data_IF_162584643980
#
_entry.id   IF_162584643980
#
_cell.length_a   1.000
_cell.length_b   1.000
_cell.length_c   1.000
_cell.angle_alpha   90.00
_cell.angle_beta   90.00
_cell.angle_gamma   90.00
#
_symmetry.space_group_name_H-M   'P 1'
#
loop_
_entity.id
_entity.type
_entity.pdbx_description
1 polymer ?
#
# COMPACT_ATOMS: atom_id res chain seq x y z
N UNK A 1 31.60 -13.90 -2.64
CA UNK A 1 30.52 -13.16 -2.49
C UNK A 1 30.61 -13.08 -1.03
N UNK A 2 30.60 -11.33 -0.68
CA UNK A 2 30.32 -10.67 0.61
C UNK A 2 29.16 -10.21 1.14
N UNK A 3 28.45 -9.97 2.04
CA UNK A 3 27.35 -9.08 3.02
C UNK A 3 27.51 -7.76 2.20
N UNK A 4 28.70 -7.21 2.52
CA UNK A 4 29.10 -5.90 1.96
C UNK A 4 29.00 -5.35 0.38
N UNK A 5 28.98 -6.62 -0.48
CA UNK A 5 29.08 -6.52 -1.89
C UNK A 5 27.54 -6.61 -2.50
N UNK A 6 26.45 -7.10 -1.77
CA UNK A 6 25.34 -7.39 -1.90
C UNK A 6 24.43 -5.64 -1.11
N UNK A 7 25.21 -5.17 -0.66
CA UNK A 7 24.53 -4.41 0.34
C UNK A 7 25.15 -2.93 -0.63
N UNK A 8 26.27 -2.67 -1.37
CA UNK A 8 26.90 -2.54 -2.09
C UNK A 8 25.80 -1.99 -3.54
N UNK A 9 25.78 -2.83 -4.12
CA UNK A 9 25.00 -3.73 -5.47
C UNK A 9 23.12 -2.71 -5.49
N UNK A 10 22.69 -3.35 -4.28
CA UNK A 10 21.38 -2.71 -4.24
C UNK A 10 21.73 -1.07 -3.67
N UNK A 11 22.63 -0.80 -2.77
CA UNK A 11 22.93 0.85 -2.92
C UNK A 11 22.91 1.67 -4.21
N UNK A 12 23.61 0.72 -5.28
CA UNK A 12 23.99 1.37 -6.36
C UNK A 12 22.16 1.65 -7.52
N UNK A 13 21.59 0.25 -7.40
CA UNK A 13 20.39 0.14 -7.80
C UNK A 13 19.20 1.35 -7.30
N UNK A 14 19.76 1.44 -6.31
CA UNK A 14 18.51 2.58 -5.47
C UNK A 14 18.98 4.03 -5.83
N UNK A 15 19.89 4.40 -6.05
CA UNK A 15 21.05 5.81 -5.90
C UNK A 15 20.47 5.98 -7.40
N UNK A 16 20.84 5.16 -8.63
CA UNK A 16 21.32 5.66 -9.93
C UNK A 16 22.91 5.55 -10.61
N UNK A 17 23.08 5.58 -9.09
CA UNK A 17 24.34 6.50 -9.51
C UNK A 17 25.89 6.04 -8.08
N UNK A 18 26.51 5.84 -8.70
CA UNK A 18 28.43 5.44 -7.79
C UNK A 18 28.36 6.50 -6.98
N UNK A 19 28.35 7.36 -7.51
CA UNK A 19 28.54 8.85 -6.29
C UNK A 19 27.72 9.01 -5.10
N UNK A 20 26.36 8.30 -5.85
CA UNK A 20 25.26 8.79 -4.88
C UNK A 20 24.91 7.79 -3.66
N UNK A 21 25.46 6.64 -4.45
CA UNK A 21 25.37 5.17 -3.40
C UNK A 21 26.80 5.24 -2.67
N UNK A 22 27.95 5.76 -2.89
CA UNK A 22 29.02 5.65 -2.17
C UNK A 22 28.41 6.94 -0.76
N UNK A 23 27.86 7.96 -1.16
CA UNK A 23 27.81 9.10 -0.07
C UNK A 23 26.87 8.49 0.73
N UNK A 24 25.68 7.32 0.62
CA UNK A 24 24.82 6.97 0.91
C UNK A 24 25.37 6.13 2.37
N UNK A 25 26.18 4.97 1.37
CA UNK A 25 27.32 4.25 2.19
C UNK A 25 28.06 4.98 3.43
N UNK A 26 28.90 6.19 2.98
CA UNK A 26 29.49 6.29 3.76
C UNK A 26 31.12 6.01 2.96
N UNK A 27 31.50 6.03 1.85
CA UNK A 27 32.11 5.11 1.35
C UNK A 27 32.78 5.67 0.15
N UNK A 28 33.68 6.08 0.35
CA UNK A 28 35.26 6.45 -0.89
C UNK A 28 34.31 5.53 -2.12
N UNK A 29 33.61 6.19 -3.34
CA UNK A 29 33.85 6.18 -4.34
C UNK A 29 34.61 4.89 -5.56
N UNK A 30 35.93 5.21 -5.49
CA UNK A 30 36.58 3.84 -5.47
C UNK A 30 36.81 2.22 -4.90
N UNK A 31 36.53 2.44 -3.74
CA UNK A 31 36.15 1.51 -2.67
C UNK A 31 34.61 0.73 -3.14
N UNK A 32 33.83 1.35 -3.50
CA UNK A 32 32.61 1.25 -4.22
C UNK A 32 32.74 0.21 -4.90
N UNK A 33 33.48 1.13 -6.16
CA UNK A 33 34.02 0.66 -7.66
C UNK A 33 34.37 -0.84 -7.49
N UNK A 34 35.44 -0.62 -6.73
CA UNK A 34 36.62 -2.03 -6.66
C UNK A 34 35.29 -3.48 -6.19
N UNK A 35 34.53 -3.22 -4.97
CA UNK A 35 33.48 -4.01 -4.32
C UNK A 35 32.51 -4.79 -5.97
N UNK A 36 32.39 -3.89 -6.69
CA UNK A 36 31.16 -3.80 -7.37
C UNK A 36 31.72 -5.26 -8.74
N UNK A 37 33.26 -4.91 -9.02
CA UNK A 37 33.66 -5.50 -9.72
C UNK A 37 34.72 -6.52 -9.48
N UNK A 38 35.01 -6.65 -8.36
CA UNK A 38 34.93 -8.09 -7.76
C UNK A 38 33.78 -8.94 -7.71
N UNK A 39 32.73 -8.03 -7.79
CA UNK A 39 31.57 -9.55 -7.66
C UNK A 39 31.20 -9.58 -9.14
N UNK A 40 31.47 -8.70 -9.62
CA UNK A 40 30.77 -9.23 -11.42
C UNK A 40 31.96 -9.97 -12.02
N UNK A 41 33.43 -10.15 -11.18
CA UNK A 41 34.57 -11.00 -11.88
C UNK A 41 34.11 -12.47 -11.25
N UNK A 42 34.00 -12.34 -9.91
CA UNK A 42 33.39 -13.79 -9.47
C UNK A 42 31.79 -14.63 -9.81
N UNK A 43 31.20 -13.56 -10.18
CA UNK A 43 29.52 -14.14 -10.80
C UNK A 43 30.28 -13.99 -12.79
N UNK A 44 30.94 -13.83 -12.89
CA UNK A 44 31.41 -13.84 -15.17
C UNK A 44 30.84 -13.47 -15.30
N UNK A 45 29.74 -12.33 -14.77
CA UNK A 45 28.88 -11.23 -15.61
C UNK A 45 28.46 -10.07 -14.92
N UNK A 46 28.53 -8.91 -15.76
CA UNK A 46 27.91 -7.30 -15.27
C UNK A 46 26.69 -7.66 -15.20
N UNK A 47 26.63 -6.91 -13.80
CA UNK A 47 25.15 -6.58 -13.15
C UNK A 47 25.04 -4.87 -13.74
N UNK A 48 25.46 -4.56 -13.98
CA UNK A 48 25.29 -2.84 -13.92
C UNK A 48 25.79 -2.17 -15.61
N UNK A 49 25.04 -1.50 -16.22
CA UNK A 49 25.51 -1.07 -17.61
C UNK A 49 26.05 0.68 -16.98
N UNK A 50 26.89 1.88 -18.02
CA UNK A 50 27.14 2.57 -17.82
C UNK A 50 26.63 2.96 -18.71
N UNK A 51 25.70 3.88 -18.39
CA UNK A 51 25.14 5.18 -19.67
C UNK A 51 25.26 6.73 -19.30
N UNK A 52 25.05 7.60 -20.12
CA UNK A 52 25.02 8.94 -20.19
C UNK A 52 24.51 9.33 -18.68
N UNK A 53 23.20 8.94 -18.60
CA UNK A 53 22.66 9.14 -16.74
C UNK A 53 22.63 8.67 -15.79
N UNK A 54 23.67 7.79 -15.77
CA UNK A 54 24.08 6.62 -14.71
C UNK A 54 24.22 5.37 -14.94
N UNK A 55 24.16 4.93 -13.82
CA UNK A 55 24.02 3.55 -13.73
C UNK A 55 22.86 2.59 -14.04
N UNK A 56 22.80 1.68 -14.79
CA UNK A 56 21.61 1.10 -15.18
C UNK A 56 21.93 -0.81 -14.82
N UNK A 57 20.79 -1.14 -14.49
CA UNK A 57 20.88 -2.73 -13.89
C UNK A 57 21.00 -3.51 -15.75
N UNK A 58 21.54 -4.69 -15.29
CA UNK A 58 21.01 -5.94 -17.10
C UNK A 58 20.50 -6.30 -15.88
N UNK A 59 19.28 -7.37 -16.80
CA UNK A 59 18.55 -8.57 -16.96
C UNK A 59 19.03 -9.10 -15.62
N UNK A 60 20.14 -9.44 -15.77
CA UNK A 60 20.58 -9.99 -14.35
C UNK A 60 21.16 -9.46 -12.91
N UNK A 61 21.50 -8.37 -13.20
CA UNK A 61 21.72 -6.62 -11.99
C UNK A 61 20.49 -7.17 -11.44
N UNK A 62 19.32 -6.77 -12.67
CA UNK A 62 17.87 -7.07 -11.71
C UNK A 62 17.31 -8.12 -10.64
N UNK A 63 18.09 -9.32 -11.29
CA UNK A 63 18.09 -10.72 -10.56
C UNK A 63 18.65 -10.55 -9.48
N UNK A 64 19.98 -10.17 -9.58
CA UNK A 64 20.70 -10.12 -8.39
C UNK A 64 20.18 -9.44 -7.07
N UNK A 65 19.90 -8.32 -7.78
CA UNK A 65 19.53 -7.18 -6.86
C UNK A 65 17.94 -7.64 -5.87
N UNK A 66 17.28 -8.02 -6.65
CA UNK A 66 15.95 -8.65 -6.02
C UNK A 66 16.30 -9.64 -4.54
N UNK A 67 17.48 -10.86 -5.12
CA UNK A 67 17.89 -11.46 -4.15
C UNK A 67 18.56 -10.73 -2.88
N UNK A 68 20.05 -9.61 -3.41
CA UNK A 68 20.36 -9.28 -2.55
C UNK A 68 19.26 -8.46 -1.38
N UNK A 69 18.62 -8.23 -1.77
CA UNK A 69 17.57 -7.54 -1.38
C UNK A 69 16.86 -7.79 -0.22
N UNK A 70 16.68 -9.17 -0.48
CA UNK A 70 16.14 -10.01 0.58
C UNK A 70 16.51 -10.73 1.60
N UNK A 71 18.40 -11.03 0.90
CA UNK A 71 18.89 -11.55 2.00
C UNK A 71 19.72 -10.26 3.07
N UNK A 72 19.49 -8.58 2.87
CA UNK A 72 19.59 -8.28 3.55
C UNK A 72 18.36 -7.65 4.46
N UNK A 73 17.29 -7.79 3.64
CA UNK A 73 15.98 -7.79 4.66
C UNK A 73 15.86 -8.70 5.60
N UNK A 74 15.84 -9.69 5.44
CA UNK A 74 15.87 -11.00 6.80
C UNK A 74 17.02 -10.65 7.78
N UNK A 75 18.47 -10.74 7.38
CA UNK A 75 19.34 -9.91 8.00
C UNK A 75 19.49 -9.06 8.57
N UNK A 76 18.58 -7.82 8.25
CA UNK A 76 17.59 -6.86 9.53
C UNK A 76 16.78 -7.40 10.32
N UNK A 77 16.08 -8.09 9.50
CA UNK A 77 14.59 -8.76 10.38
C UNK A 77 15.48 -9.33 11.99
N UNK A 78 16.05 -10.44 11.17
CA UNK A 78 16.80 -11.53 12.38
C UNK A 78 17.28 -10.36 13.65
N UNK A 79 18.22 -9.37 13.70
CA UNK A 79 18.66 -8.58 13.89
C UNK A 79 17.68 -7.63 14.84
N UNK A 80 16.25 -6.88 14.37
CA UNK A 80 15.34 -6.52 14.84
C UNK A 80 14.96 -7.96 15.64
N UNK A 81 14.50 -8.69 15.22
CA UNK A 81 13.63 -9.58 16.45
C UNK A 81 14.73 -10.17 17.42
N UNK A 82 15.67 -10.43 17.47
CA UNK A 82 16.72 -10.61 18.53
C UNK A 82 16.61 -9.70 19.73
N UNK A 83 17.02 -8.39 19.03
CA UNK A 83 16.67 -7.25 19.67
C UNK A 83 15.95 -6.79 20.72
N UNK A 84 14.50 -6.90 19.94
CA UNK A 84 12.82 -7.34 20.23
C UNK A 84 11.99 -8.00 21.23
N UNK A 85 13.33 -9.20 21.08
CA UNK A 85 13.09 -10.37 22.15
C UNK A 85 13.61 -10.43 23.24
N UNK A 86 14.73 -9.63 23.68
CA UNK A 86 15.80 -9.34 24.74
C UNK A 86 14.86 -8.28 25.34
N UNK A 87 13.65 -7.20 24.79
CA UNK A 87 12.86 -6.20 25.43
C UNK A 87 13.50 -4.66 24.70
N UNK A 88 14.22 -4.74 24.00
CA UNK A 88 14.57 -3.67 23.17
C UNK A 88 13.31 -3.26 22.27
N UNK A 89 13.10 -1.53 21.85
CA UNK A 89 12.19 -1.03 21.22
C UNK A 89 13.06 -0.59 20.17
N UNK A 90 13.79 -1.07 19.75
CA UNK A 90 14.52 -0.35 18.43
C UNK A 90 13.92 -1.56 17.37
N UNK A 91 14.22 -0.99 15.87
CA UNK A 91 13.79 -1.72 14.79
C UNK A 91 13.29 -0.74 13.56
N UNK A 92 12.70 -1.33 12.28
CA UNK A 92 11.95 -1.34 11.46
C UNK A 92 10.51 -1.83 10.92
N UNK A 93 9.16 -1.14 11.36
CA UNK A 93 8.84 -2.02 10.69
C UNK A 93 7.80 -1.03 9.03
N UNK A 94 7.74 -1.82 7.93
CA UNK A 94 7.44 -1.41 6.63
C UNK A 94 6.08 -1.94 6.65
N UNK A 95 4.96 -0.97 6.61
CA UNK A 95 3.13 -1.88 6.45
C UNK A 95 3.08 -1.13 5.02
N UNK A 96 2.46 -1.75 4.41
CA UNK A 96 1.66 -1.44 3.21
C UNK A 96 0.15 -1.49 3.52
N UNK A 97 -0.13 -0.33 3.17
CA UNK A 97 -1.50 -0.26 3.39
C UNK A 97 -2.67 0.35 2.44
N UNK A 98 -3.55 0.44 2.57
CA UNK A 98 -4.96 0.91 1.26
C UNK A 98 -5.64 2.02 2.31
N UNK A 99 -6.21 2.53 1.36
CA UNK A 99 -6.92 3.56 2.06
C UNK A 99 -8.24 3.48 3.10
N UNK A 100 -8.83 2.33 2.76
CA UNK A 100 -9.62 1.47 3.50
C UNK A 100 -8.80 1.59 5.13
N UNK A 101 -7.46 0.69 5.10
CA UNK A 101 -6.50 0.55 6.23
C UNK A 101 -6.38 1.84 7.14
N UNK A 102 -6.23 3.07 6.00
CA UNK A 102 -5.57 4.13 6.63
C UNK A 102 -6.55 4.68 7.34
N UNK A 103 -7.47 4.50 6.68
CA UNK A 103 -8.94 5.47 7.83
C UNK A 103 -9.14 4.59 8.95
N UNK A 104 -9.72 2.89 8.92
CA UNK A 104 -10.08 2.18 9.49
C UNK A 104 -9.09 2.06 10.79
N UNK A 105 -8.23 1.15 10.93
CA UNK A 105 -7.04 0.81 11.34
C UNK A 105 -6.30 1.59 12.04
N UNK A 106 -5.28 1.65 11.22
CA UNK A 106 -4.16 3.27 11.69
C UNK A 106 -4.71 4.01 13.39
N UNK A 107 -6.03 4.88 13.03
CA UNK A 107 -5.71 5.25 14.39
C UNK A 107 -6.07 4.68 15.59
N UNK A 108 -6.62 4.23 15.50
CA UNK A 108 -6.44 2.87 16.81
C UNK A 108 -5.34 2.23 17.32
N UNK A 109 -4.64 2.26 15.87
CA UNK A 109 -3.30 0.99 16.45
C UNK A 109 -2.25 2.02 16.33
N UNK A 110 -2.12 2.69 16.15
CA UNK A 110 -0.90 4.26 15.94
C UNK A 110 -0.29 4.87 17.57
N UNK A 111 -1.16 5.24 18.32
CA UNK A 111 -0.75 5.43 19.65
C UNK A 111 -0.49 4.04 21.07
N UNK A 112 -0.89 3.04 20.58
CA UNK A 112 -0.49 2.04 21.40
C UNK A 112 1.02 1.18 20.45
N UNK A 113 0.81 1.40 19.38
CA UNK A 113 2.06 0.52 18.70
C UNK A 113 3.39 1.59 19.38
N UNK A 114 2.82 2.88 18.98
CA UNK A 114 4.04 4.10 19.70
C UNK A 114 4.53 4.16 21.30
N UNK A 115 3.24 3.57 22.13
CA UNK A 115 3.93 3.56 23.58
C UNK A 115 4.37 1.91 23.74
N UNK A 116 4.26 1.32 22.84
CA UNK A 116 5.01 -0.62 23.01
C UNK A 116 6.22 -0.04 22.29
N UNK A 117 6.33 0.42 21.37
CA UNK A 117 7.56 0.48 20.56
C UNK A 117 8.16 1.92 19.99
N UNK A 118 8.74 3.03 21.15
CA UNK A 118 8.94 3.76 20.29
C UNK A 118 9.93 4.50 19.58
N UNK A 119 10.92 3.64 19.89
CA UNK A 119 12.09 3.51 18.96
C UNK A 119 11.86 2.98 17.77
N UNK A 120 11.15 2.25 17.32
CA UNK A 120 10.75 1.62 15.89
C UNK A 120 10.66 2.30 15.19
N UNK A 121 11.43 2.39 14.02
CA UNK A 121 10.78 3.44 12.90
C UNK A 121 9.72 2.86 12.36
N UNK A 122 8.39 3.30 12.56
CA UNK A 122 7.34 3.02 11.48
C UNK A 122 7.13 3.74 9.88
N UNK A 123 7.60 2.86 8.66
CA UNK A 123 7.22 3.42 7.62
C UNK A 123 5.58 2.74 6.63
N UNK A 124 4.98 3.93 7.05
CA UNK A 124 3.74 3.04 5.96
C UNK A 124 3.72 3.84 4.25
N UNK A 125 3.74 3.09 3.54
CA UNK A 125 3.33 2.96 2.43
C UNK A 125 2.06 2.96 2.04
N UNK A 126 1.68 4.09 1.33
CA UNK A 126 -0.28 4.05 0.76
C UNK A 126 0.52 3.01 -0.22
N UNK A 127 -0.70 2.27 -0.87
CA UNK A 127 -0.48 1.54 -2.18
C UNK A 127 -1.35 0.25 -1.80
N UNK A 128 -1.69 -0.66 -2.75
CA UNK A 128 -2.14 -1.72 -3.19
C UNK A 128 -1.70 -2.92 -3.56
N UNK A 129 -1.99 -4.04 -3.33
CA UNK A 129 -1.31 -5.27 -3.49
C UNK A 129 -0.21 -5.36 -4.69
N UNK A 130 -0.75 -4.98 -6.33
CA UNK A 130 0.51 -5.46 -7.12
C UNK A 130 1.33 -4.22 -7.15
N UNK A 131 1.39 -2.99 -6.44
CA UNK A 131 2.52 -2.57 -6.39
C UNK A 131 3.28 -2.64 -5.11
N UNK A 132 3.41 -3.81 -4.19
CA UNK A 132 3.64 -3.54 -3.16
C UNK A 132 4.06 -5.65 -3.28
N UNK A 133 3.71 -6.12 -4.52
CA UNK A 133 4.09 -7.83 -4.17
C UNK A 133 5.53 -7.79 -4.36
N UNK A 134 6.42 -7.15 -4.96
CA UNK A 134 7.36 -7.43 -5.06
C UNK A 134 8.73 -6.97 -3.81
N UNK A 135 8.18 -5.95 -3.54
CA UNK A 135 8.36 -6.01 -1.54
C UNK A 135 7.89 -6.58 -0.66
N UNK A 136 6.99 -7.36 -0.42
CA UNK A 136 6.57 -8.48 0.02
C UNK A 136 7.15 -9.73 -0.11
N UNK A 137 7.59 -10.04 -1.05
CA UNK A 137 8.88 -11.20 -1.55
C UNK A 137 9.72 -11.13 -1.11
N UNK A 138 10.86 -9.71 -1.31
CA UNK A 138 11.65 -9.72 -0.90
C UNK A 138 12.05 -9.20 0.90
N UNK A 139 10.89 -8.86 0.71
CA UNK A 139 10.76 -8.42 2.41
C UNK A 139 10.98 -7.11 3.24
N UNK A 140 11.49 -6.26 1.81
CA UNK A 140 11.08 -4.65 2.20
C UNK A 140 10.05 -4.19 2.59
N UNK A 141 8.85 -5.31 2.27
CA UNK A 141 7.96 -4.59 3.33
C UNK A 141 7.45 -5.94 3.75
N UNK A 142 6.85 -5.69 5.11
CA UNK A 142 6.70 -6.68 6.45
C UNK A 142 5.31 -7.48 6.23
N UNK A 143 4.12 -6.42 5.83
CA UNK A 143 3.13 -6.94 5.13
C UNK A 143 1.85 -5.80 4.68
N UNK A 144 1.07 -6.13 4.37
CA UNK A 144 -0.10 -5.48 3.42
C UNK A 144 -1.01 -5.31 4.06
N UNK A 145 -1.77 -4.63 4.54
CA UNK A 145 -3.40 -4.49 4.30
C UNK A 145 -4.14 -3.55 3.53
N UNK A 146 -5.02 -4.48 3.03
CA UNK A 146 -5.90 -3.62 1.69
C UNK A 146 -7.19 -4.31 1.44
N UNK A 147 -7.66 -4.25 0.03
CA UNK A 147 -8.22 -4.67 -0.98
C UNK A 147 -7.68 -6.20 -1.14
N UNK A 148 -8.78 -7.17 -1.10
CA UNK A 148 -8.47 -8.52 -1.65
C UNK A 148 -8.85 -8.31 -3.41
N UNK A 149 -7.14 -9.02 -4.01
CA UNK A 149 -6.70 -8.94 -5.39
C UNK A 149 -7.04 -10.45 -5.86
N UNK A 150 -8.20 -9.86 -7.25
CA UNK A 150 -8.35 -10.54 -8.41
C UNK A 150 -7.45 -12.15 -8.62
N UNK A 151 -6.29 -11.79 -8.85
CA UNK A 151 -5.24 -12.68 -8.61
C UNK A 151 -5.00 -12.81 -7.26
N UNK A 152 -4.90 -14.31 -7.07
CA UNK A 152 -4.72 -15.10 -5.78
C UNK A 152 -2.76 -14.31 -5.47
N UNK A 153 -2.53 -14.39 -4.87
CA UNK A 153 -1.23 -13.70 -4.20
C UNK A 153 0.10 -15.41 -4.61
N UNK A 154 1.18 -14.80 -4.77
CA UNK A 154 2.26 -15.65 -5.53
C UNK A 154 2.54 -16.81 -3.60
N UNK A 155 2.89 -18.03 -4.65
CA UNK A 155 3.00 -18.87 -3.45
C UNK A 155 3.79 -19.09 -1.90
N UNK A 156 4.81 -17.88 -2.23
CA UNK A 156 5.33 -17.48 -1.39
C UNK A 156 4.55 -16.23 -0.07
N UNK A 157 3.37 -16.40 -0.64
CA UNK A 157 2.89 -15.07 0.24
C UNK A 157 1.57 -16.06 0.97
N UNK A 158 1.07 -15.15 2.07
CA UNK A 158 0.07 -15.65 2.63
C UNK A 158 -0.69 -14.63 2.83
N UNK A 159 -2.82 -14.71 2.57
CA UNK A 159 -3.49 -13.73 2.49
C UNK A 159 -4.81 -14.32 3.38
N UNK A 160 -5.02 -13.56 4.63
CA UNK A 160 -5.83 -13.34 5.20
C UNK A 160 -7.38 -12.64 5.50
N UNK A 161 -8.36 -13.03 5.55
CA UNK A 161 -9.31 -12.25 5.18
C UNK A 161 -9.70 -11.63 6.82
N UNK A 162 -9.55 -10.15 6.83
CA UNK A 162 -9.82 -9.16 8.21
C UNK A 162 -11.35 -8.62 8.28
N UNK A 163 -11.85 -8.34 7.28
CA UNK A 163 -13.24 -8.11 6.63
C UNK A 163 -13.78 -8.08 5.62
N UNK A 164 -15.44 -8.12 5.48
CA UNK A 164 -16.22 -7.60 4.60
C UNK A 164 -16.19 -6.05 4.54
N UNK A 165 -15.99 -5.63 3.01
CA UNK A 165 -16.01 -4.05 2.63
C UNK A 165 -17.26 -3.94 1.67
N UNK A 166 -17.74 -2.32 1.63
CA UNK A 166 -18.26 -1.87 1.05
C UNK A 166 -18.05 -0.31 0.77
N UNK A 167 -18.72 0.51 -0.58
CA UNK A 167 -18.44 2.01 -0.54
C UNK A 167 -19.87 2.70 -0.23
N UNK A 168 -19.48 4.12 -0.60
CA UNK A 168 -20.34 5.03 -0.42
C UNK A 168 -19.59 5.90 -1.49
N UNK A 169 -20.67 6.68 -1.76
CA UNK A 169 -20.75 8.10 -2.76
C UNK A 169 -20.54 8.92 -1.55
N UNK A 170 -19.70 9.78 -2.06
CA UNK A 170 -19.44 10.77 -1.43
C UNK A 170 -19.20 12.10 -2.13
N UNK A 171 -19.33 13.48 -1.73
CA UNK A 171 -19.28 14.99 -2.61
C UNK A 171 -18.98 16.19 -1.59
N UNK A 172 -18.55 16.81 -2.28
CA UNK A 172 -18.50 17.78 -1.35
C UNK A 172 -19.62 18.47 -0.56
N UNK A 173 -19.41 18.98 0.94
CA UNK A 173 -20.92 19.55 1.64
C UNK A 173 -21.89 20.19 0.98
N UNK A 174 -22.81 20.17 0.92
CA UNK A 174 -23.75 21.48 -0.03
C UNK A 174 -24.03 21.07 -1.62
N UNK A 175 -23.65 19.31 -1.66
CA UNK A 175 -23.34 19.34 -3.25
C UNK A 175 -25.00 19.23 -3.80
N UNK A 176 -25.00 19.96 -5.14
CA UNK A 176 -26.21 19.44 -6.17
C UNK A 176 -26.91 18.95 -5.52
N UNK A 177 -26.36 17.19 -6.05
CA UNK A 177 -27.34 15.87 -5.62
C UNK A 177 -26.89 15.54 -4.13
N UNK A 178 -26.59 16.08 -3.30
CA UNK A 178 -26.60 15.69 -1.68
C UNK A 178 -28.27 14.92 -1.51
N UNK A 179 -29.05 15.01 -2.26
CA UNK A 179 -30.31 14.19 -1.75
C UNK A 179 -30.65 13.25 -2.63
N UNK A 180 -29.82 12.93 -3.86
CA UNK A 180 -29.91 11.66 -4.58
C UNK A 180 -30.04 10.65 -3.80
N UNK A 181 -30.93 9.21 -4.17
CA UNK A 181 -30.95 8.33 -3.01
C UNK A 181 -31.06 7.41 -4.22
N UNK A 182 -30.23 7.54 -5.37
CA UNK A 182 -30.08 6.37 -6.27
C UNK A 182 -29.39 6.65 -7.32
N UNK A 183 -27.98 5.73 -7.86
CA UNK A 183 -27.20 5.65 -8.54
C UNK A 183 -28.36 6.73 -10.03
N UNK A 184 -29.14 6.22 -10.69
CA UNK A 184 -29.65 7.07 -11.28
C UNK A 184 -30.10 8.67 -11.13
N UNK A 185 -29.69 9.06 -10.23
CA UNK A 185 -29.67 10.17 -9.84
C UNK A 185 -28.74 10.82 -9.92
N UNK A 186 -27.69 10.32 -9.87
CA UNK A 186 -25.90 10.73 -10.03
C UNK A 186 -25.64 10.13 -12.00
N UNK A 187 -26.47 9.85 -12.91
CA UNK A 187 -26.23 9.45 -13.92
C UNK A 187 -25.50 10.67 -14.77
N UNK A 188 -25.62 11.55 -14.85
CA UNK A 188 -25.46 12.76 -15.42
C UNK A 188 -23.97 13.36 -14.57
N UNK A 189 -23.77 13.10 -13.67
CA UNK A 189 -22.78 13.39 -12.75
C UNK A 189 -20.98 13.42 -13.07
N UNK A 190 -20.13 14.10 -12.85
CA UNK A 190 -19.06 13.83 -13.29
C UNK A 190 -18.29 13.27 -11.70
N UNK A 191 -17.47 12.56 -12.04
CA UNK A 191 -16.52 11.31 -11.14
C UNK A 191 -15.17 11.65 -11.24
N UNK A 192 -14.86 11.72 -10.20
CA UNK A 192 -13.29 10.91 -10.00
C UNK A 192 -13.24 9.94 -9.48
N UNK A 193 -11.56 9.53 -9.48
CA UNK A 193 -11.17 8.48 -8.56
C UNK A 193 -9.99 8.37 -8.76
N UNK A 194 -9.37 7.54 -7.40
CA UNK A 194 -8.17 7.29 -7.57
C UNK A 194 -7.86 6.38 -8.51
N UNK A 195 -6.59 6.16 -9.37
CA UNK A 195 -5.63 5.42 -10.11
C UNK A 195 -5.01 4.65 -9.41
N UNK A 196 -5.50 3.95 -7.98
CA UNK A 196 -4.49 2.97 -7.21
C UNK A 196 -5.28 1.63 -7.28
N UNK A 197 -6.02 1.68 -8.52
CA UNK A 197 -6.25 0.60 -8.77
C UNK A 197 -6.29 0.54 -10.49
N UNK A 198 -5.97 -0.11 -11.20
CA UNK A 198 -5.76 0.21 -12.71
C UNK A 198 -6.82 -0.30 -13.69
N UNK A 199 -8.35 -1.07 -12.64
CA UNK A 199 -9.52 -0.74 -12.91
C UNK A 199 -10.60 0.16 -12.29
N UNK A 200 -10.17 1.00 -11.58
CA UNK A 200 -11.25 2.06 -10.93
C UNK A 200 -12.11 2.58 -12.14
N UNK A 201 -12.00 2.65 -12.83
CA UNK A 201 -12.58 3.68 -14.34
C UNK A 201 -13.51 2.38 -14.46
N UNK A 202 -13.18 0.94 -14.59
CA UNK A 202 -13.75 -0.19 -15.65
C UNK A 202 -14.76 -0.34 -14.68
N UNK A 203 -14.16 -0.83 -12.94
CA UNK A 203 -15.18 -1.03 -11.86
C UNK A 203 -16.78 -0.05 -11.69
N UNK A 204 -15.94 1.37 -12.06
CA UNK A 204 -17.01 2.85 -11.57
C UNK A 204 -18.06 2.35 -13.03
N UNK A 205 -17.74 1.66 -14.49
CA UNK A 205 -18.72 1.78 -15.35
C UNK A 205 -19.10 0.50 -15.20
N UNK A 206 -18.65 -0.78 -14.91
CA UNK A 206 -19.49 -2.09 -14.92
C UNK A 206 -20.45 -1.70 -13.72
N UNK A 207 -20.50 -1.19 -12.39
CA UNK A 207 -21.28 -0.93 -11.54
C UNK A 207 -22.39 0.05 -12.21
N UNK A 208 -22.60 0.73 -13.09
CA UNK A 208 -23.42 1.94 -13.74
C UNK A 208 -24.17 0.80 -14.86
N UNK A 209 -23.53 -0.01 -15.43
CA UNK A 209 -24.31 -0.72 -15.97
C UNK A 209 -24.80 -2.04 -15.85
N UNK A 210 -24.49 -2.58 -14.35
CA UNK A 210 -25.17 -3.43 -13.96
C UNK A 210 -26.66 -2.87 -13.21
N UNK A 211 -26.46 -1.53 -13.16
CA UNK A 211 -27.80 -1.02 -12.95
C UNK A 211 -28.17 -0.73 -14.18
N UNK A 212 -28.34 -0.60 -15.29
CA UNK A 212 -28.68 -0.52 -16.65
C UNK A 212 -28.24 1.15 -16.77
N UNK A 213 -27.64 2.09 -16.23
CA UNK A 213 -27.15 2.77 -16.51
C UNK A 213 -26.19 3.30 -17.21
N UNK A 214 -26.24 4.54 -18.06
CA UNK A 214 -24.98 4.87 -19.07
C UNK A 214 -23.98 5.19 -18.57
N UNK A 215 -22.39 4.61 -19.02
CA UNK A 215 -21.44 4.74 -18.57
C UNK A 215 -21.22 6.25 -18.08
N UNK A 216 -20.58 6.38 -16.44
CA UNK A 216 -20.36 7.84 -15.61
C UNK A 216 -19.41 8.43 -16.29
N UNK A 217 -19.47 9.82 -16.51
CA UNK A 217 -18.42 10.53 -16.77
C UNK A 217 -17.34 10.68 -15.70
N UNK A 218 -16.16 10.25 -16.03
CA UNK A 218 -14.64 10.19 -15.29
C UNK A 218 -14.50 11.51 -15.65
N UNK A 219 -14.45 12.47 -14.98
CA UNK A 219 -13.62 13.79 -15.29
C UNK A 219 -11.79 14.25 -14.20
N UNK A 220 -11.55 13.50 -13.76
CA UNK A 220 -10.41 13.33 -13.34
C UNK A 220 -10.26 12.16 -12.47
N UNK A 221 -8.85 11.82 -12.54
CA UNK A 221 -8.27 11.04 -12.11
C UNK A 221 -6.74 11.09 -11.94
N UNK A 222 -6.74 10.60 -10.08
CA UNK A 222 -5.45 10.94 -9.40
C UNK A 222 -5.11 9.72 -9.13
N UNK A 223 -3.09 9.86 -8.96
CA UNK A 223 -3.43 8.79 -8.24
C UNK A 223 -2.56 8.71 -6.41
N UNK A 224 -2.85 9.77 -5.87
CA UNK A 224 -3.18 10.46 -4.77
C UNK A 224 -4.75 10.73 -3.97
N UNK A 225 -4.70 9.92 -2.82
CA UNK A 225 -5.88 10.02 -1.86
C UNK A 225 -6.10 11.43 -1.80
N UNK A 226 -5.15 12.19 -1.32
CA UNK A 226 -5.44 13.83 -0.73
C UNK A 226 -5.33 14.62 -2.44
N UNK A 227 -5.01 14.67 -3.08
CA UNK A 227 -5.25 15.10 -4.66
C UNK A 227 -6.65 14.88 -4.41
N UNK A 228 -7.47 13.32 -4.82
CA UNK A 228 -9.06 13.77 -5.08
C UNK A 228 -9.78 13.96 -3.75
N UNK A 229 -9.56 13.98 -2.89
CA UNK A 229 -9.92 14.90 -1.88
C UNK A 229 -10.00 16.59 -1.72
N UNK A 230 -8.74 17.08 -2.33
CA UNK A 230 -8.96 18.32 -2.63
C UNK A 230 -9.71 18.92 -3.67
N UNK A 231 -10.05 17.84 -5.06
CA UNK A 231 -10.70 17.75 -6.21
C UNK A 231 -12.22 17.85 -5.32
N UNK A 232 -12.59 17.26 -4.79
CA UNK A 232 -13.88 16.95 -4.26
C UNK A 232 -14.19 18.01 -3.44
N UNK A 233 -13.56 18.30 -2.46
CA UNK A 233 -14.21 19.47 -1.16
C UNK A 233 -14.54 20.96 -2.63
N UNK A 234 -13.45 21.03 -3.56
CA UNK A 234 -13.75 22.36 -4.38
C UNK A 234 -14.12 22.29 -5.83
N UNK A 235 -14.98 21.20 -5.88
CA UNK A 235 -15.40 21.02 -7.37
C UNK A 235 -17.55 20.52 -7.06
N UNK A 236 -18.02 19.73 -7.76
CA UNK A 236 -19.25 19.01 -8.02
C UNK A 236 -18.81 17.76 -8.07
N UNK A 237 -17.93 17.19 -8.37
CA UNK A 237 -16.75 16.09 -8.45
C UNK A 237 -17.66 14.82 -7.54
N UNK A 238 -18.27 13.76 -8.02
CA UNK A 238 -18.25 12.54 -6.95
C UNK A 238 -17.42 11.28 -7.30
N UNK A 239 -17.06 10.70 -6.14
CA UNK A 239 -16.65 9.72 -6.67
C UNK A 239 -16.86 8.53 -5.24
N UNK A 240 -16.65 7.50 -4.99
CA UNK A 240 -16.58 6.19 -3.88
C UNK A 240 -15.31 5.55 -3.68
N UNK A 241 -15.79 5.44 -2.29
CA UNK A 241 -14.47 5.21 -1.22
C UNK A 241 -15.37 4.09 -0.11
N UNK A 242 -14.56 4.10 0.32
CA UNK A 242 -14.76 2.96 1.38
C UNK A 242 -15.51 3.08 2.23
N UNK A 243 -16.77 2.79 3.18
CA UNK A 243 -17.61 2.64 4.24
C UNK A 243 -16.58 3.58 5.19
N UNK A 244 -16.27 3.23 5.57
CA UNK A 244 -14.94 3.98 7.09
C UNK A 244 -14.52 5.10 6.33
N UNK A 245 -14.83 5.60 5.04
CA UNK A 245 -14.49 7.27 5.53
C UNK A 245 -15.52 8.22 6.18
N UNK A 246 -16.76 7.27 6.22
CA UNK A 246 -17.60 8.00 7.22
C UNK A 246 -17.01 8.68 9.21
N UNK A 247 -16.30 7.49 9.28
CA UNK A 247 -15.65 7.60 10.44
C UNK A 247 -13.95 8.84 10.52
N UNK A 248 -13.68 8.83 9.06
CA UNK A 248 -12.56 9.97 9.08
C UNK A 248 -13.24 11.43 9.45
N UNK A 249 -13.00 11.74 10.67
CA UNK A 249 -13.25 13.55 10.78
C UNK A 249 -12.55 14.72 10.77
N UNK A 250 -11.83 14.20 10.43
CA UNK A 250 -10.79 15.41 9.48
C UNK A 250 -11.21 16.23 8.26
N UNK A 251 -12.17 15.36 7.56
CA UNK A 251 -12.68 15.64 6.08
C UNK A 251 -14.27 15.81 6.19
N UNK A 252 -15.09 15.59 7.31
CA UNK A 252 -16.33 15.70 7.90
C UNK A 252 -16.87 17.05 7.58
N UNK A 253 -16.45 18.25 7.98
CA UNK A 253 -16.41 19.63 7.42
C UNK A 253 -16.89 19.97 6.21
N UNK A 254 -15.78 18.93 5.03
CA UNK A 254 -15.51 19.53 3.70
C UNK A 254 -16.51 18.22 2.85
N UNK A 255 -16.45 17.19 3.06
CA UNK A 255 -17.05 16.09 2.71
C UNK A 255 -18.37 15.30 3.11
N UNK A 256 -19.12 15.28 2.42
CA UNK A 256 -20.37 14.53 2.73
C UNK A 256 -20.95 13.08 1.87
N UNK A 257 -21.67 12.40 2.61
CA UNK A 257 -22.02 11.07 1.97
C UNK A 257 -23.06 11.52 1.23
N UNK A 258 -23.55 10.91 0.33
CA UNK A 258 -24.94 10.91 -1.10
C UNK A 258 -25.60 9.59 -0.54
N UNK A 259 -26.84 9.42 0.02
CA UNK A 259 -27.04 8.42 0.81
C UNK A 259 -28.21 7.71 -0.34
N UNK A 260 -27.42 6.90 -1.64
CA UNK A 260 -27.79 5.93 -2.44
C UNK A 260 -28.25 4.95 -1.65
N UNK A 261 -29.37 4.31 -2.30
CA UNK A 261 -29.67 3.36 -1.62
C UNK A 261 -29.20 2.02 -2.45
N UNK A 262 -28.40 2.04 -3.26
CA UNK A 262 -27.80 0.81 -3.54
C UNK A 262 -26.54 0.31 -2.89
N UNK A 263 -26.86 -0.84 -3.07
CA UNK A 263 -25.19 -1.83 -1.92
C UNK A 263 -24.37 -2.06 -3.11
N UNK A 264 -23.07 -0.73 -2.54
CA UNK A 264 -21.97 -0.59 -3.32
C UNK A 264 -21.25 -1.30 -3.17
N UNK A 265 -20.90 -2.65 -3.84
CA UNK A 265 -19.62 -3.87 -3.64
C UNK A 265 -18.38 -3.14 -3.62
N UNK A 266 -17.70 -3.56 -2.81
CA UNK A 266 -16.10 -3.20 -2.58
C UNK A 266 -15.65 -4.68 -2.59
N UNK A 267 -13.89 -4.78 -3.03
CA UNK A 267 -13.48 -6.11 -2.01
C UNK A 267 -13.15 -6.15 -0.72
N UNK A 268 -13.04 -7.30 -0.19
CA UNK A 268 -12.85 -7.45 1.32
C UNK A 268 -11.35 -6.99 1.52
N UNK A 269 -11.16 -6.65 2.41
CA UNK A 269 -9.39 -6.43 3.01
C UNK A 269 -8.93 -7.31 3.72
N UNK A 270 -7.62 -7.07 3.08
CA UNK A 270 -7.26 -8.85 3.95
C UNK A 270 -5.76 -8.34 4.15
N UNK A 271 -4.93 -9.25 4.95
CA UNK A 271 -3.94 -9.11 5.16
C UNK A 271 -3.28 -9.80 3.95
N UNK A 272 -1.18 -9.48 3.63
CA UNK A 272 -1.01 -10.39 3.15
C UNK A 272 0.34 -10.15 3.59
N UNK A 273 1.25 -11.34 3.83
CA UNK A 273 2.50 -11.55 4.42
C UNK A 273 3.42 -12.64 3.85
N UNK A 274 4.62 -12.87 3.95
CA UNK A 274 5.72 -14.08 3.33
C UNK A 274 4.89 -14.85 4.00
N UNK A 275 4.60 -16.19 3.47
CA UNK A 275 4.43 -17.23 4.13
C UNK A 275 5.89 -18.15 4.40
N UNK A 276 5.65 -19.11 5.62
CA UNK A 276 6.73 -19.33 6.02
C UNK A 276 8.27 -18.57 6.45
N UNK A 277 7.51 -17.42 7.18
CA UNK A 277 9.21 -16.31 7.68
C UNK A 277 7.66 -15.26 8.52
N UNK A 278 7.87 -15.64 10.09
CA UNK A 278 7.66 -14.67 11.13
C UNK A 278 7.68 -13.01 10.32
N UNK A 279 7.03 -12.69 11.07
CA UNK A 279 7.00 -10.97 11.36
C UNK A 279 7.72 -10.61 12.72
N UNK A 280 8.81 -9.49 12.43
CA UNK A 280 9.19 -9.22 13.56
C UNK A 280 8.35 -8.89 14.77
N UNK A 281 8.54 -9.38 16.33
CA UNK A 281 7.71 -8.72 16.99
C UNK A 281 7.20 -7.36 17.07
N UNK A 282 7.59 -6.58 16.66
CA UNK A 282 6.79 -5.03 16.34
C UNK A 282 6.19 -5.21 15.25
N UNK A 283 6.27 -5.72 14.41
CA UNK A 283 5.19 -5.83 13.31
C UNK A 283 4.54 -6.59 13.24
N UNK A 284 4.23 -8.03 14.25
CA UNK A 284 3.47 -8.79 14.41
C UNK A 284 2.21 -7.92 15.28
N UNK A 285 2.76 -7.41 16.27
CA UNK A 285 2.01 -6.39 17.69
C UNK A 285 1.20 -5.15 16.93
N UNK A 286 2.17 -4.48 15.19
CA UNK A 286 1.40 -3.55 14.84
C UNK A 286 -0.16 -3.96 14.09
N UNK A 287 0.47 -5.48 13.43
CA UNK A 287 -0.99 -6.20 12.57
C UNK A 287 -1.86 -6.50 13.59
N UNK A 288 -1.30 -7.04 14.49
CA UNK A 288 -2.53 -7.52 16.03
C UNK A 288 -3.49 -6.37 16.29
N UNK A 289 -3.16 -5.22 16.58
CA UNK A 289 -3.54 -3.75 17.10
C UNK A 289 -4.56 -3.42 16.22
N UNK A 290 -4.33 -3.84 14.43
CA UNK A 290 -5.38 -3.85 13.23
C UNK A 290 -6.30 -4.45 13.58
N UNK A 291 -6.04 -5.98 13.50
CA UNK A 291 -6.89 -6.98 13.39
C UNK A 291 -7.92 -6.77 14.78
N UNK A 292 -7.38 -6.81 15.75
CA UNK A 292 -8.40 -6.45 16.82
C UNK A 292 -8.96 -4.61 16.97
N UNK A 293 -9.21 -4.11 15.43
CA UNK A 293 -9.72 -2.82 15.73
C UNK A 293 -10.70 -2.82 14.08
N UNK A 294 -10.49 -3.94 13.70
CA UNK A 294 -11.35 -4.61 12.80
C UNK A 294 -12.96 -3.78 13.09
N UNK A 295 -13.52 -2.81 12.30
CA UNK A 295 -14.86 -2.11 12.24
C UNK A 295 -15.58 -3.50 12.44
N UNK A 296 -16.78 -3.15 13.41
CA UNK A 296 -17.56 -4.28 13.15
C UNK A 296 -18.79 -3.92 12.44
N UNK A 297 -18.82 -5.01 11.33
CA UNK A 297 -19.50 -4.79 10.32
C UNK A 297 -21.22 -4.84 10.87
N UNK A 298 -21.71 -3.77 11.18
CA UNK A 298 -23.44 -4.08 11.60
C UNK A 298 -24.28 -4.33 10.07
N UNK A 299 -24.13 -5.84 10.28
CA UNK A 299 -24.66 -6.41 9.37
C UNK A 299 -26.23 -6.21 9.77
N UNK A 300 -26.57 -5.14 9.37
CA UNK A 300 -28.35 -4.86 9.13
C UNK A 300 -28.70 -5.92 8.49
N UNK A 301 -29.26 -6.96 9.03
CA UNK A 301 -29.85 -8.24 8.30
C UNK A 301 -31.22 -7.26 7.48
N UNK A 302 -31.70 -6.78 6.80
CA UNK A 302 -32.91 -6.96 5.78
C UNK A 302 -33.51 -8.09 5.92
N UNK A 303 -33.88 -8.47 6.26
CA UNK A 303 -35.10 -9.91 6.52
C UNK A 303 -36.28 -8.72 5.12
N UNK A 304 -36.02 -9.90 4.27
CA UNK A 304 -37.45 -9.61 3.11
C UNK A 304 -38.31 -9.63 4.05
N UNK A 305 -38.93 -8.94 4.18
CA UNK A 305 -40.48 -8.93 4.79
C UNK A 305 -41.41 -9.75 3.59
N UNK A 306 -41.83 -10.79 3.66
CA UNK A 306 -42.84 -11.69 3.08
C UNK A 306 -43.84 -10.69 2.65
#
# INVERSE_FOLDING_TARGET
MKFSQMRDVVAIAERGSLRAAARHLSLAQPALTRSIHELERELGIPLFERRARGMILTPMGEAFVRRASAVLSEVRRARDEVEQLHGGTRGRVVAGLSLAAHVALLPAALKPFRARYPQVQLHLIEGWYPTLEAGLKDGSVDFYVGPQHERSPAPELTQELLFENTRIVIGRRGHPLAHARSLRDLADAEWTTTSVTFKAEEELRELFEQHGLPAPRLAVQSQSALTMMVALANSDLLTMVPVQWTQFTPLSHALAPIPVEEILPAPSIVTVRRAGLPLTPAAEFLLDLMRRNVPRTSARKQRPSI
#
